data_IF_776973430001
#
_entry.id   IF_776973430001
#
_cell.length_a   1.000
_cell.length_b   1.000
_cell.length_c   1.000
_cell.angle_alpha   90.00
_cell.angle_beta   90.00
_cell.angle_gamma   90.00
#
_symmetry.space_group_name_H-M   'P 1'
#
loop_
_entity.id
_entity.type
_entity.pdbx_description
1 polymer ?
#
# COMPACT_ATOMS: atom_id res chain seq x y z
N UNK A 1 -22.09 -12.28 -1.02
CA UNK A 1 -22.13 -12.02 0.47
C UNK A 1 -20.35 -11.98 1.23
N UNK A 2 -20.05 -12.84 0.90
CA UNK A 2 -18.55 -13.09 1.93
C UNK A 2 -17.67 -12.69 1.39
N UNK A 3 -17.28 -12.38 -0.04
CA UNK A 3 -16.15 -12.23 -0.79
C UNK A 3 -16.16 -10.22 -0.31
N UNK A 4 -16.96 -9.45 -0.40
CA UNK A 4 -16.74 -8.49 -0.16
C UNK A 4 -16.03 -7.91 1.33
N UNK A 5 -16.50 -8.23 2.24
CA UNK A 5 -16.44 -7.96 3.87
C UNK A 5 -14.89 -8.67 3.83
N UNK A 6 -14.74 -9.67 3.37
CA UNK A 6 -13.35 -10.05 3.35
C UNK A 6 -12.15 -9.64 2.31
N UNK A 7 -12.65 -8.82 1.29
CA UNK A 7 -11.62 -7.75 0.57
C UNK A 7 -11.76 -6.24 1.16
N UNK A 8 -12.76 -6.27 1.93
CA UNK A 8 -12.79 -4.55 3.18
C UNK A 8 -11.86 -5.19 4.23
N UNK A 9 -11.81 -6.01 4.31
CA UNK A 9 -10.93 -6.70 5.94
C UNK A 9 -9.22 -6.36 5.36
N UNK A 10 -9.06 -6.99 3.89
CA UNK A 10 -8.30 -7.04 3.35
C UNK A 10 -7.38 -5.77 3.06
N UNK A 11 -8.10 -4.96 2.53
CA UNK A 11 -7.99 -3.18 2.82
C UNK A 11 -7.43 -2.19 3.56
N UNK A 12 -8.57 -2.91 4.54
CA UNK A 12 -8.40 -1.98 6.03
C UNK A 12 -6.79 -2.72 6.41
N UNK A 13 -6.48 -3.90 6.65
CA UNK A 13 -5.25 -4.69 6.68
C UNK A 13 -3.79 -3.75 6.28
N UNK A 14 -3.82 -4.00 4.65
CA UNK A 14 -3.46 -3.12 3.55
C UNK A 14 -2.87 -1.49 4.63
N UNK A 15 -4.08 -0.50 4.63
CA UNK A 15 -4.03 0.90 4.97
C UNK A 15 -3.30 0.68 6.50
N UNK A 16 -3.76 -0.12 7.42
CA UNK A 16 -2.91 -0.10 8.88
C UNK A 16 -1.28 -0.59 8.27
N UNK A 17 -0.84 -1.37 7.59
CA UNK A 17 0.34 -1.39 7.51
C UNK A 17 1.30 -0.13 6.35
N UNK A 18 0.65 0.25 5.36
CA UNK A 18 1.26 1.64 4.99
C UNK A 18 1.38 2.60 6.06
N UNK A 19 0.58 2.84 6.83
CA UNK A 19 0.56 3.85 7.81
C UNK A 19 1.68 3.53 9.09
N UNK A 20 2.18 2.28 9.20
CA UNK A 20 2.74 1.57 10.29
C UNK A 20 4.19 1.84 9.12
N UNK A 21 4.74 1.72 7.76
CA UNK A 21 5.84 2.33 7.66
C UNK A 21 5.91 3.64 7.37
N UNK A 22 5.08 4.36 7.82
CA UNK A 22 5.03 5.90 7.69
C UNK A 22 5.81 6.05 9.19
N UNK A 23 5.38 5.54 10.44
CA UNK A 23 6.07 5.67 11.41
C UNK A 23 7.20 5.12 11.82
N UNK A 24 7.43 4.23 11.29
CA UNK A 24 8.81 3.17 11.58
C UNK A 24 10.01 4.31 10.42
N UNK A 25 9.58 4.92 9.39
CA UNK A 25 10.39 5.97 8.69
C UNK A 25 10.52 7.05 9.09
N UNK A 26 9.30 7.30 10.56
CA UNK A 26 9.75 8.73 11.04
C UNK A 26 10.46 8.53 12.52
N UNK A 27 10.62 7.37 12.59
CA UNK A 27 11.76 7.09 13.75
C UNK A 27 13.41 6.49 13.62
N UNK A 28 13.52 6.27 11.95
CA UNK A 28 14.42 6.46 11.57
C UNK A 28 14.80 4.56 11.82
N UNK A 29 13.54 3.65 12.10
CA UNK A 29 13.04 2.19 12.26
C UNK A 29 14.00 1.56 10.64
N UNK A 30 12.96 0.24 10.94
CA UNK A 30 13.45 -0.90 9.68
C UNK A 30 12.12 -0.84 8.85
N UNK A 31 11.96 0.77 8.21
CA UNK A 31 10.62 0.36 7.28
C UNK A 31 10.71 -0.36 5.38
N UNK A 32 12.07 -0.04 5.29
CA UNK A 32 12.41 -0.75 3.82
C UNK A 32 11.76 -2.26 4.16
N UNK A 33 12.09 -3.08 5.06
CA UNK A 33 11.78 -4.43 5.26
C UNK A 33 10.29 -4.49 4.97
N UNK A 34 9.75 -3.60 5.93
CA UNK A 34 8.69 -3.98 6.04
C UNK A 34 7.58 -3.46 4.40
N UNK A 35 7.97 -2.60 3.52
CA UNK A 35 7.43 -2.21 3.00
C UNK A 35 7.64 -3.02 1.50
N UNK A 36 9.24 -3.49 1.84
CA UNK A 36 9.46 -4.87 0.46
C UNK A 36 8.09 -6.25 0.60
N UNK A 37 7.82 -6.31 2.17
CA UNK A 37 6.90 -7.60 2.46
C UNK A 37 5.26 -6.95 1.89
N UNK A 38 4.78 -5.95 1.66
CA UNK A 38 4.07 -4.92 1.34
C UNK A 38 3.58 -5.07 -0.09
N UNK A 39 4.95 -4.63 -0.76
CA UNK A 39 5.26 -5.17 -2.27
C UNK A 39 5.04 -6.27 -2.88
N UNK A 40 5.70 -7.36 -2.21
CA UNK A 40 5.36 -8.99 -2.63
C UNK A 40 4.44 -8.91 -2.29
N UNK A 41 3.49 -8.68 -1.34
CA UNK A 41 1.62 -9.47 -1.14
C UNK A 41 0.83 -8.76 -2.04
N UNK A 42 1.12 -7.13 -2.45
CA UNK A 42 0.57 -6.39 -3.62
C UNK A 42 0.48 -6.98 -4.83
N UNK A 43 2.15 -7.83 -5.01
CA UNK A 43 2.44 -8.20 -6.12
C UNK A 43 1.79 -9.35 -6.94
N UNK A 44 1.73 -10.20 -5.66
CA UNK A 44 1.10 -11.67 -5.85
C UNK A 44 -0.62 -11.45 -6.57
N UNK A 45 -1.38 -10.22 -5.84
CA UNK A 45 -3.02 -10.05 -6.48
C UNK A 45 -3.14 -10.05 -8.06
N UNK A 46 -4.46 -10.49 -8.28
CA UNK A 46 -4.59 -9.72 -9.74
C UNK A 46 -5.26 -8.84 -9.73
N UNK A 47 -4.51 -7.65 -10.20
CA UNK A 47 -5.60 -6.35 -10.40
C UNK A 47 -5.19 -6.16 -11.48
N UNK A 48 -6.62 -5.41 -12.40
CA UNK A 48 -6.55 -5.05 -14.06
C UNK A 48 -6.88 -3.33 -13.71
N UNK A 49 -7.42 -2.88 -12.73
CA UNK A 49 -7.77 -1.35 -12.44
C UNK A 49 -6.57 -0.78 -12.87
N UNK A 50 -6.89 1.14 -13.31
CA UNK A 50 -5.84 1.79 -13.19
C UNK A 50 -5.53 2.50 -11.84
N UNK A 51 -6.43 1.78 -10.98
CA UNK A 51 -6.25 2.28 -9.16
C UNK A 51 -4.69 1.64 -8.78
N UNK A 52 -5.12 0.27 -9.57
CA UNK A 52 -3.95 -1.26 -8.94
C UNK A 52 -2.48 -0.53 -9.67
N UNK A 53 -2.39 -0.28 -10.76
CA UNK A 53 -1.48 0.58 -11.55
C UNK A 53 -0.39 1.37 -11.00
N UNK A 54 -1.30 2.58 -10.56
CA UNK A 54 -1.14 3.39 -10.16
C UNK A 54 -0.18 3.32 -8.21
N UNK A 55 -1.16 2.37 -7.92
CA UNK A 55 -0.96 2.11 -6.40
C UNK A 55 0.54 0.96 -6.59
N UNK A 56 0.61 0.07 -7.52
CA UNK A 56 2.02 -0.81 -7.44
C UNK A 56 3.00 -0.08 -8.09
N UNK A 57 2.77 1.08 -9.09
CA UNK A 57 3.93 2.81 -9.13
C UNK A 57 4.23 3.28 -7.79
N UNK A 58 3.56 3.48 -7.27
CA UNK A 58 3.67 4.27 -6.35
C UNK A 58 4.41 3.10 -5.33
N UNK A 59 4.29 2.71 -4.41
CA UNK A 59 4.64 1.28 -3.66
C UNK A 59 6.33 1.38 -4.11
N UNK A 60 6.56 0.91 -5.22
CA UNK A 60 7.86 0.67 -5.66
C UNK A 60 8.59 2.33 -5.38
N UNK A 61 8.20 3.59 -5.90
CA UNK A 61 8.94 4.39 -5.68
C UNK A 61 9.29 4.83 -4.17
N UNK A 62 8.51 4.78 -3.44
CA UNK A 62 8.97 4.96 -2.22
C UNK A 62 10.19 4.83 -1.46
N UNK A 63 10.94 3.96 -2.12
CA UNK A 63 12.43 3.73 -1.10
C UNK A 63 13.30 4.86 -2.29
N UNK A 64 12.82 5.39 -3.16
CA UNK A 64 13.72 6.68 -3.54
C UNK A 64 13.36 8.10 -2.81
N UNK A 65 12.46 8.24 -2.49
CA UNK A 65 11.34 9.59 -2.19
C UNK A 65 12.58 9.95 -0.83
N UNK A 66 12.08 11.71 -0.87
CA UNK A 66 12.57 12.48 0.19
C UNK A 66 11.46 12.44 1.37
N UNK A 67 11.58 12.60 2.78
CA UNK A 67 10.41 12.28 3.48
C UNK A 67 9.16 12.93 3.21
N UNK A 68 9.37 13.90 2.97
CA UNK A 68 8.23 15.18 2.42
C UNK A 68 7.36 14.09 1.24
N UNK A 69 7.92 13.66 0.46
CA UNK A 69 7.19 13.39 -0.82
C UNK A 69 6.73 11.87 -0.49
N UNK A 70 7.66 11.40 0.03
CA UNK A 70 6.91 10.06 0.68
C UNK A 70 5.91 9.71 1.61
N UNK A 71 5.97 10.76 2.91
CA UNK A 71 4.54 10.84 3.36
C UNK A 71 3.18 11.08 3.02
N UNK A 72 3.59 12.10 1.77
CA UNK A 72 2.38 12.38 0.82
C UNK A 72 2.26 10.94 0.07
N UNK A 73 2.77 10.36 -0.63
CA UNK A 73 2.60 9.19 -1.19
C UNK A 73 2.46 8.26 -0.39
N UNK A 74 2.48 7.45 0.75
CA UNK A 74 2.28 7.29 1.61
C UNK A 74 0.39 6.84 1.63
N UNK A 75 0.16 8.55 1.92
CA UNK A 75 -1.23 9.01 2.18
C UNK A 75 -2.03 8.59 0.61
N UNK A 76 -1.18 8.87 -0.43
CA UNK A 76 -1.96 8.57 -1.49
C UNK A 76 -2.14 7.10 -1.91
N UNK A 77 -0.63 6.31 -1.64
CA UNK A 77 -1.21 4.61 -1.63
C UNK A 77 -2.56 4.94 -0.81
N UNK A 78 -2.66 4.86 0.90
CA UNK A 78 -3.70 4.53 1.46
C UNK A 78 -4.84 4.86 1.05
N UNK A 79 -5.11 5.52 0.35
CA UNK A 79 -6.47 6.12 -0.39
C UNK A 79 -6.50 5.55 -1.74
N UNK A 80 -5.51 4.92 -2.68
CA UNK A 80 -6.02 3.92 -3.54
C UNK A 80 -6.17 2.78 -3.31
N UNK A 81 -5.71 2.61 -2.18
CA UNK A 81 -6.41 0.65 -1.56
C UNK A 81 -7.63 1.02 -1.24
N UNK A 82 -7.73 1.82 -0.83
CA UNK A 82 -9.65 2.23 -0.35
C UNK A 82 -10.25 1.96 -1.57
N UNK A 83 -9.85 2.48 -2.83
CA UNK A 83 -10.62 2.38 -4.04
C UNK A 83 -9.72 1.22 -5.03
N UNK A 84 -9.71 0.38 -4.45
CA UNK A 84 -8.98 -1.19 -5.10
C UNK A 84 -11.22 -1.80 -5.21
N UNK A 85 -11.17 -2.06 -6.38
CA UNK A 85 -12.13 -3.31 -6.72
C UNK A 85 -11.85 -5.13 -6.30
N UNK A 86 -12.51 -5.12 -6.50
CA UNK A 86 -12.53 -7.35 -6.05
C UNK A 86 -11.87 -7.47 -7.10
N UNK A 87 -10.90 -7.98 -7.34
CA UNK A 87 -10.23 -9.11 -8.26
C UNK A 87 -11.20 -10.06 -8.72
N UNK A 88 -11.05 -9.60 -9.93
CA UNK A 88 -12.12 -11.15 -11.30
C UNK A 88 -11.87 -12.00 -11.26
#
# INVERSE_FOLDING_TARGET
MSYDVMFDGYKNKLKGRLYGVLCEREKNGEWEKFLDSIIIEVSGLRGNSINWWSLKGKLNSLRFLSYDYFRKTIFECINLVGDLEIPE
#
